data_IF_242822449551
#
_entry.id   IF_242822449551
#
_cell.length_a   1.000
_cell.length_b   1.000
_cell.length_c   1.000
_cell.angle_alpha   90.00
_cell.angle_beta   90.00
_cell.angle_gamma   90.00
#
_symmetry.space_group_name_H-M   'P 1'
#
loop_
_entity.id
_entity.type
_entity.pdbx_description
1 polymer ?
#
# COMPACT_ATOMS: atom_id res chain seq x y z
N UNK A 1 -46.79 -3.00 39.32
CA UNK A 1 -46.69 -1.53 38.00
C UNK A 1 -44.77 -1.71 38.09
N UNK A 2 -44.33 -1.73 39.38
CA UNK A 2 -42.58 -1.71 39.76
C UNK A 2 -42.05 -2.44 38.61
N UNK A 3 -42.31 -3.80 38.62
CA UNK A 3 -41.58 -4.90 38.08
C UNK A 3 -41.41 -4.47 36.39
N UNK A 4 -42.29 -4.00 35.93
CA UNK A 4 -42.33 -3.60 34.77
C UNK A 4 -41.89 -2.24 34.02
N UNK A 5 -41.57 -1.26 35.22
CA UNK A 5 -40.84 0.07 35.14
C UNK A 5 -39.43 -0.49 35.40
N UNK A 6 -38.85 -1.13 36.28
CA UNK A 6 -37.86 -1.66 36.62
C UNK A 6 -36.83 -2.64 35.40
N UNK A 7 -37.73 -3.08 34.67
CA UNK A 7 -37.06 -3.90 33.74
C UNK A 7 -37.15 -2.85 32.09
N UNK A 8 -38.18 -2.27 32.21
CA UNK A 8 -37.93 -0.90 30.94
C UNK A 8 -36.57 0.10 31.51
N UNK A 9 -36.57 0.17 32.61
CA UNK A 9 -35.38 1.39 32.84
C UNK A 9 -33.96 0.37 32.83
N UNK A 10 -33.39 -0.86 33.14
CA UNK A 10 -32.91 -1.77 32.98
C UNK A 10 -32.10 -1.80 32.02
N UNK A 11 -32.95 -2.52 30.61
CA UNK A 11 -32.81 -2.19 29.34
C UNK A 11 -32.81 -1.08 28.53
N UNK A 12 -33.38 -0.09 28.83
CA UNK A 12 -33.63 1.27 28.25
C UNK A 12 -32.26 1.95 28.47
N UNK A 13 -31.89 1.93 29.85
CA UNK A 13 -30.15 2.22 30.23
C UNK A 13 -29.19 1.58 29.21
N UNK A 14 -29.22 0.41 29.35
CA UNK A 14 -28.22 -0.44 28.54
C UNK A 14 -28.24 -0.31 27.30
N UNK A 15 -29.40 -0.42 26.37
CA UNK A 15 -29.33 0.28 24.77
C UNK A 15 -28.66 1.51 24.35
N UNK A 16 -29.52 2.82 25.82
CA UNK A 16 -28.96 3.88 24.99
C UNK A 16 -27.56 4.18 25.46
N UNK A 17 -27.11 3.55 26.65
CA UNK A 17 -25.65 3.42 26.43
C UNK A 17 -24.57 2.65 25.39
N UNK A 18 -25.44 1.39 25.23
CA UNK A 18 -24.57 0.59 23.76
C UNK A 18 -24.74 1.29 22.79
N UNK A 19 -25.55 2.31 22.16
CA UNK A 19 -26.19 3.04 21.03
C UNK A 19 -25.30 4.34 21.88
N UNK A 20 -25.31 4.91 22.35
CA UNK A 20 -23.91 6.32 22.67
C UNK A 20 -22.25 5.60 22.28
N UNK A 21 -21.99 4.24 22.75
CA UNK A 21 -20.93 3.51 22.32
C UNK A 21 -20.76 3.75 21.20
N UNK A 22 -21.53 2.68 20.55
CA UNK A 22 -21.59 2.67 19.20
C UNK A 22 -21.47 3.32 18.15
N UNK A 23 -21.73 4.65 18.44
CA UNK A 23 -22.16 5.70 17.42
C UNK A 23 -21.28 7.19 18.09
N UNK A 24 -20.66 6.84 18.82
CA UNK A 24 -20.20 7.77 19.94
C UNK A 24 -18.55 7.10 19.62
N UNK A 25 -18.15 6.66 20.55
CA UNK A 25 -17.16 5.72 20.67
C UNK A 25 -16.19 4.95 19.43
N UNK A 26 -17.31 3.99 19.37
CA UNK A 26 -16.59 3.15 17.98
C UNK A 26 -15.99 3.80 17.33
N UNK A 27 -16.71 4.86 16.47
CA UNK A 27 -16.22 5.59 14.79
C UNK A 27 -14.60 5.95 15.37
N UNK A 28 -14.75 6.88 16.16
CA UNK A 28 -13.43 7.21 16.91
C UNK A 28 -12.03 6.43 17.08
N UNK A 29 -12.58 5.00 18.21
CA UNK A 29 -11.61 4.32 18.42
C UNK A 29 -10.66 3.55 17.03
N UNK A 30 -12.08 3.44 16.61
CA UNK A 30 -11.38 2.96 15.14
C UNK A 30 -10.65 3.28 14.19
N UNK A 31 -10.65 4.36 13.91
CA UNK A 31 -9.62 5.60 13.07
C UNK A 31 -8.26 5.61 14.00
N UNK A 32 -8.51 5.88 15.03
CA UNK A 32 -7.26 5.79 15.84
C UNK A 32 -6.20 4.38 16.07
N UNK A 33 -7.03 3.67 15.77
CA UNK A 33 -6.55 1.66 15.65
C UNK A 33 -5.80 1.74 13.86
N UNK A 34 -6.65 2.24 13.01
CA UNK A 34 -6.53 2.32 11.74
C UNK A 34 -5.53 3.36 11.44
N UNK A 35 -5.27 4.27 12.06
CA UNK A 35 -4.28 5.36 12.18
C UNK A 35 -2.62 4.98 12.76
N UNK A 36 -2.78 4.21 13.79
CA UNK A 36 -1.36 3.61 14.43
C UNK A 36 -0.95 2.27 13.45
N UNK A 37 -1.37 2.11 11.91
CA UNK A 37 -1.24 0.98 11.15
C UNK A 37 0.24 1.45 10.16
N UNK A 38 -0.34 3.15 10.00
CA UNK A 38 0.49 4.10 9.51
C UNK A 38 1.83 4.51 10.56
N UNK A 39 2.94 4.51 9.72
CA UNK A 39 4.00 5.04 10.45
C UNK A 39 3.95 6.72 11.07
N UNK A 40 4.69 6.54 12.33
CA UNK A 40 4.31 7.94 12.66
C UNK A 40 5.47 8.97 12.17
N UNK A 41 4.24 10.12 11.57
CA UNK A 41 4.47 11.09 10.69
C UNK A 41 3.94 10.81 9.50
N UNK A 42 3.04 10.18 9.18
CA UNK A 42 2.60 9.81 8.19
C UNK A 42 1.50 10.78 7.58
N UNK A 43 1.16 11.50 6.61
CA UNK A 43 0.42 12.53 6.55
C UNK A 43 -1.06 12.01 6.48
N UNK A 44 -1.50 10.71 6.14
CA UNK A 44 -2.56 10.19 6.43
C UNK A 44 -3.04 9.71 7.30
N UNK A 45 -2.06 9.38 8.45
CA UNK A 45 -2.43 9.69 9.94
C UNK A 45 -3.21 10.56 10.08
N UNK A 46 -3.14 12.11 9.77
CA UNK A 46 -3.90 13.41 10.44
C UNK A 46 -4.81 13.70 9.13
N UNK A 47 -4.83 12.88 8.07
CA UNK A 47 -6.00 13.33 7.08
C UNK A 47 -7.01 12.32 7.52
N UNK A 48 -7.03 10.79 8.32
CA UNK A 48 -8.04 10.49 8.51
C UNK A 48 -8.63 11.04 9.73
N UNK A 49 -8.20 11.45 10.74
CA UNK A 49 -8.82 12.25 11.82
C UNK A 49 -9.61 13.66 11.21
N UNK A 50 -8.83 13.93 10.16
CA UNK A 50 -9.55 15.55 9.66
C UNK A 50 -11.04 14.62 8.99
N UNK A 51 -10.65 13.85 8.42
CA UNK A 51 -11.74 13.39 7.48
C UNK A 51 -13.15 12.55 8.22
N UNK A 52 -12.72 12.18 9.42
CA UNK A 52 -13.93 11.59 10.49
C UNK A 52 -14.57 12.50 11.17
N UNK A 53 -13.67 13.70 11.14
CA UNK A 53 -14.98 14.99 11.74
C UNK A 53 -15.74 15.74 10.75
N UNK A 54 -15.50 15.78 9.39
CA UNK A 54 -16.49 16.38 8.67
C UNK A 54 -17.62 15.49 7.99
N UNK A 55 -17.46 13.98 8.35
CA UNK A 55 -18.31 13.11 7.76
C UNK A 55 -19.58 13.22 9.17
N UNK A 56 -20.60 13.31 8.71
CA UNK A 56 -22.04 12.99 9.81
C UNK A 56 -21.96 12.20 10.73
N UNK A 57 -22.06 12.03 11.68
CA UNK A 57 -22.42 11.23 12.36
C UNK A 57 -23.10 9.75 12.10
N UNK A 58 -24.45 9.93 11.33
CA UNK A 58 -25.51 8.99 11.45
C UNK A 58 -24.30 8.11 10.07
N UNK A 59 -23.76 8.89 9.12
CA UNK A 59 -22.65 8.04 8.64
C UNK A 59 -21.33 7.49 8.25
N UNK A 60 -20.95 7.96 9.64
CA UNK A 60 -19.61 7.44 9.48
C UNK A 60 -19.27 6.03 10.04
N UNK A 61 -20.80 5.41 10.82
CA UNK A 61 -20.18 3.46 10.70
C UNK A 61 -20.13 3.28 9.33
N UNK A 62 -20.03 3.50 8.48
CA UNK A 62 -20.55 3.18 7.24
C UNK A 62 -19.18 3.58 6.32
N UNK A 63 -18.59 4.96 7.03
CA UNK A 63 -17.28 5.58 6.61
C UNK A 63 -16.42 4.49 7.15
N UNK A 64 -16.13 4.38 8.49
CA UNK A 64 -15.36 3.44 9.00
C UNK A 64 -15.42 2.34 8.24
N UNK A 65 -16.38 1.45 7.91
CA UNK A 65 -16.39 0.37 6.91
C UNK A 65 -15.58 0.63 6.13
N UNK A 66 -15.75 1.26 4.85
CA UNK A 66 -15.10 1.71 3.91
C UNK A 66 -13.72 2.25 4.13
N UNK A 67 -12.74 2.70 5.06
CA UNK A 67 -11.38 2.66 5.58
C UNK A 67 -11.11 1.61 6.05
N UNK A 68 -11.95 0.71 6.93
CA UNK A 68 -11.44 -0.50 7.24
C UNK A 68 -11.13 -1.58 5.58
N UNK A 69 -12.10 -1.99 5.16
CA UNK A 69 -11.94 -2.22 3.93
C UNK A 69 -10.73 -2.31 2.80
N UNK A 70 -10.27 -0.65 2.63
CA UNK A 70 -9.55 -0.43 1.65
C UNK A 70 -8.35 -0.32 2.36
N UNK A 71 -7.99 -0.74 4.06
CA UNK A 71 -6.89 -1.11 4.08
C UNK A 71 -6.84 -2.57 4.49
N UNK A 72 -7.96 -3.60 4.12
CA UNK A 72 -7.61 -4.83 4.34
C UNK A 72 -6.75 -5.09 3.09
N UNK A 73 -8.21 -4.52 2.13
CA UNK A 73 -7.53 -4.95 0.39
C UNK A 73 -6.36 -4.14 0.27
N UNK A 74 -5.88 -2.89 0.64
CA UNK A 74 -4.74 -2.25 -0.42
C UNK A 74 -3.84 -2.74 0.53
N UNK A 75 -3.43 -2.43 2.01
CA UNK A 75 -2.72 -2.49 3.03
C UNK A 75 -1.99 -3.90 3.16
N UNK A 76 -3.29 -4.70 3.36
CA UNK A 76 -2.60 -6.68 3.48
C UNK A 76 -1.45 -6.97 2.53
N UNK A 77 -1.80 -6.42 0.68
CA UNK A 77 -1.14 -7.40 -0.02
C UNK A 77 0.54 -6.40 -0.07
N UNK A 78 0.65 -5.47 0.21
CA UNK A 78 1.85 -4.59 0.22
C UNK A 78 2.49 -5.23 1.79
N UNK A 79 2.30 -5.22 2.84
CA UNK A 79 2.78 -5.83 3.40
C UNK A 79 3.40 -7.41 3.50
N UNK A 80 2.27 -8.45 2.78
CA UNK A 80 2.73 -9.73 2.03
C UNK A 80 4.04 -9.42 1.56
N UNK A 81 3.75 -8.49 0.48
CA UNK A 81 4.80 -8.66 -0.72
C UNK A 81 6.00 -8.11 0.13
N UNK A 82 6.08 -7.29 1.06
CA UNK A 82 7.10 -6.62 1.78
C UNK A 82 7.69 -8.03 2.69
N UNK A 83 7.13 -8.86 3.00
CA UNK A 83 7.66 -9.89 4.07
C UNK A 83 8.23 -10.76 3.56
N UNK A 84 7.48 -11.19 2.01
CA UNK A 84 8.02 -11.98 1.05
C UNK A 84 9.74 -11.19 0.38
N UNK A 85 9.77 -9.98 0.09
CA UNK A 85 11.18 -9.82 -0.33
C UNK A 85 11.75 -9.56 0.63
N UNK A 86 11.90 -9.42 2.23
CA UNK A 86 12.61 -9.47 3.56
C UNK A 86 12.93 -10.68 3.26
N UNK A 87 12.53 -12.09 3.19
CA UNK A 87 12.56 -13.43 3.31
C UNK A 87 13.54 -13.51 1.77
N UNK A 88 13.55 -12.88 0.71
CA UNK A 88 14.29 -13.60 -0.62
C UNK A 88 15.33 -12.83 -0.47
N UNK A 89 15.70 -11.88 0.18
CA UNK A 89 16.97 -11.40 0.43
C UNK A 89 17.82 -11.77 1.71
N UNK A 90 16.79 -12.63 2.39
CA UNK A 90 17.45 -12.51 3.42
C UNK A 90 18.44 -14.07 3.09
N UNK A 91 17.68 -15.14 2.14
CA UNK A 91 17.96 -16.48 1.26
C UNK A 91 19.45 -16.04 0.48
N UNK A 92 19.25 -14.45 -0.40
CA UNK A 92 20.16 -14.73 -1.59
C UNK A 92 21.70 -14.19 -0.85
N UNK A 93 21.91 -13.78 0.77
CA UNK A 93 23.09 -13.37 1.15
C UNK A 93 23.75 -14.23 2.12
N UNK A 94 23.10 -15.77 2.10
CA UNK A 94 23.77 -16.47 3.46
C UNK A 94 24.20 -17.39 2.02
N UNK A 95 23.97 -17.29 0.62
CA UNK A 95 24.74 -17.77 -0.77
C UNK A 95 26.42 -17.49 -0.45
N UNK A 96 26.14 -16.29 -0.83
CA UNK A 96 27.69 -15.34 -0.85
C UNK A 96 28.62 -16.16 0.09
N UNK A 97 28.49 -16.08 1.27
CA UNK A 97 29.19 -16.03 2.54
C UNK A 97 29.87 -17.43 2.72
N UNK A 98 29.25 -18.47 1.52
CA UNK A 98 29.31 -20.38 1.93
C UNK A 98 29.73 -20.57 0.76
N UNK A 99 30.30 -19.15 -0.56
CA UNK A 99 31.31 -19.80 -1.94
C UNK A 99 32.87 -19.32 -1.15
N UNK A 100 32.86 -18.68 -0.15
CA UNK A 100 34.86 -17.85 -0.09
C UNK A 100 35.33 -19.20 1.65
N UNK A 101 34.50 -20.08 1.64
CA UNK A 101 35.33 -21.17 2.76
C UNK A 101 36.34 -22.00 2.23
N UNK A 102 36.68 -22.21 1.15
CA UNK A 102 37.58 -23.26 0.45
C UNK A 102 38.30 -23.02 -0.67
N UNK A 103 38.91 -21.92 -0.40
CA UNK A 103 40.10 -21.33 -1.55
C UNK A 103 41.26 -22.13 -0.57
N UNK A 104 41.74 -23.14 -0.67
CA UNK A 104 42.97 -23.76 -0.38
C UNK A 104 43.77 -23.00 -1.39
N UNK A 105 45.42 -23.06 -0.46
CA UNK A 105 46.43 -22.09 -0.89
C UNK A 105 46.89 -22.80 -2.36
N UNK A 106 46.32 -22.25 -3.40
CA UNK A 106 47.31 -22.43 -4.95
C UNK A 106 46.63 -21.33 -5.65
N UNK A 107 47.58 -20.46 -5.73
CA UNK A 107 48.30 -19.55 -6.69
C UNK A 107 47.13 -19.28 -8.11
N UNK A 108 46.55 -18.04 -7.84
CA UNK A 108 46.47 -17.00 -8.95
C UNK A 108 45.16 -17.37 -9.70
N UNK A 109 44.22 -16.44 -10.31
CA UNK A 109 45.26 -15.32 -11.43
C UNK A 109 44.72 -14.49 -11.12
N UNK A 110 45.07 -12.89 -11.15
CA UNK A 110 44.32 -11.40 -11.13
C UNK A 110 43.72 -11.19 -12.17
N UNK A 111 42.34 -11.08 -12.31
CA UNK A 111 41.10 -11.10 -12.99
C UNK A 111 40.97 -9.47 -13.02
N UNK A 112 41.59 -8.74 -13.81
CA UNK A 112 41.18 -7.02 -13.95
C UNK A 112 39.71 -6.71 -14.38
N UNK A 113 38.58 -7.61 -14.07
CA UNK A 113 37.51 -7.48 -15.42
C UNK A 113 36.35 -7.39 -14.14
N UNK A 114 36.77 -7.30 -12.98
CA UNK A 114 35.50 -7.00 -11.51
C UNK A 114 35.36 -5.34 -11.41
N UNK A 115 36.30 -4.12 -12.22
CA UNK A 115 36.31 -3.53 -12.17
C UNK A 115 34.86 -2.33 -12.74
N UNK A 116 34.23 -2.99 -13.38
CA UNK A 116 32.74 -2.53 -14.28
C UNK A 116 31.61 -1.98 -13.60
N UNK A 117 31.40 -3.09 -12.41
CA UNK A 117 29.91 -3.18 -12.42
C UNK A 117 29.34 -2.11 -10.98
N UNK A 118 30.24 -1.21 -10.29
CA UNK A 118 30.20 -0.13 -9.35
C UNK A 118 29.66 0.83 -10.37
N UNK A 119 29.51 1.25 -11.67
CA UNK A 119 29.30 2.74 -11.79
C UNK A 119 27.98 3.00 -12.06
N UNK A 120 26.81 2.44 -12.28
CA UNK A 120 25.74 2.57 -12.09
C UNK A 120 24.68 2.52 -11.48
N UNK A 121 25.46 2.88 -9.61
CA UNK A 121 24.86 3.30 -8.95
C UNK A 121 24.84 4.80 -8.61
N UNK A 122 24.78 5.76 -9.80
CA UNK A 122 24.92 7.00 -9.64
C UNK A 122 23.85 7.33 -10.12
N UNK A 123 23.22 6.81 -11.13
CA UNK A 123 22.01 8.09 -12.18
C UNK A 123 20.95 8.07 -10.92
N UNK A 124 21.01 8.62 -9.80
CA UNK A 124 19.94 9.51 -9.22
C UNK A 124 19.10 10.16 -9.79
N UNK A 125 18.41 9.85 -10.78
CA UNK A 125 17.49 10.52 -11.11
C UNK A 125 17.00 11.20 -10.49
N UNK A 126 17.18 12.32 -10.16
CA UNK A 126 16.77 13.85 -9.00
C UNK A 126 15.33 14.11 -9.34
N UNK A 127 14.70 13.07 -8.28
CA UNK A 127 13.32 12.88 -8.00
C UNK A 127 12.59 14.37 -7.46
N UNK A 128 13.03 15.30 -6.52
CA UNK A 128 12.96 16.21 -6.26
C UNK A 128 12.77 17.24 -7.51
N UNK A 129 13.35 17.25 -8.21
CA UNK A 129 12.66 17.79 -9.71
C UNK A 129 11.44 18.17 -10.28
N UNK A 130 10.82 16.43 -9.94
CA UNK A 130 10.25 15.95 -10.51
C UNK A 130 8.88 16.40 -9.87
N UNK A 131 9.05 16.82 -9.03
CA UNK A 131 7.87 16.95 -7.22
C UNK A 131 7.60 18.54 -7.61
N UNK A 132 8.56 19.07 -8.05
CA UNK A 132 8.54 20.68 -8.41
C UNK A 132 7.85 21.44 -9.08
N UNK A 133 7.93 20.26 -10.32
CA UNK A 133 7.10 20.92 -11.30
C UNK A 133 5.62 20.09 -11.46
N UNK A 134 5.37 18.99 -10.29
CA UNK A 134 3.75 18.41 -10.14
C UNK A 134 3.07 19.95 -9.62
N UNK A 135 3.83 20.66 -8.73
CA UNK A 135 2.76 21.11 -8.26
C UNK A 135 2.35 22.30 -9.50
N UNK A 136 3.07 23.14 -9.65
CA UNK A 136 3.13 24.40 -10.90
C UNK A 136 2.26 23.77 -11.67
N UNK A 137 2.17 22.36 -12.07
CA UNK A 137 1.43 21.90 -13.05
C UNK A 137 0.03 21.66 -12.77
N UNK A 138 -0.28 21.32 -11.52
CA UNK A 138 -1.39 21.01 -10.85
C UNK A 138 -2.28 22.86 -10.76
N UNK A 139 -1.23 23.93 -10.22
CA UNK A 139 -1.72 25.17 -10.35
C UNK A 139 -2.11 25.59 -11.65
N UNK A 140 -1.33 24.92 -12.59
CA UNK A 140 -1.41 25.85 -14.47
C UNK A 140 -2.76 24.54 -15.21
N UNK A 141 -2.86 23.68 -14.57
CA UNK A 141 -4.28 22.89 -14.97
C UNK A 141 -5.55 23.75 -14.02
N UNK A 142 -5.23 24.52 -12.79
CA UNK A 142 -6.67 25.39 -12.24
C UNK A 142 -6.67 26.31 -12.71
N UNK A 143 -5.73 26.86 -13.17
CA UNK A 143 -5.51 28.13 -13.78
C UNK A 143 -6.64 28.42 -15.40
N UNK A 144 -6.84 27.67 -15.89
CA UNK A 144 -7.33 27.79 -17.30
C UNK A 144 -6.02 27.93 -18.17
N UNK A 145 -4.81 28.36 -17.92
CA UNK A 145 -3.74 28.83 -18.65
C UNK A 145 -3.74 27.76 -19.93
N UNK A 146 -3.60 27.84 -21.44
CA UNK A 146 -3.35 27.39 -21.98
C UNK A 146 -1.73 26.33 -22.00
N UNK A 147 -1.72 25.42 -21.82
CA UNK A 147 -0.29 24.41 -22.09
C UNK A 147 0.74 24.55 -23.15
N UNK A 148 1.77 24.80 -22.78
CA UNK A 148 2.47 25.49 -23.62
C UNK A 148 3.23 23.99 -24.51
N UNK A 149 3.21 24.07 -25.82
CA UNK A 149 3.04 23.16 -27.23
C UNK A 149 4.33 22.18 -26.72
N UNK A 150 5.33 22.45 -25.66
CA UNK A 150 6.63 21.75 -25.54
C UNK A 150 5.96 21.12 -24.46
N UNK A 151 5.01 21.18 -23.59
CA UNK A 151 4.62 20.32 -22.54
C UNK A 151 3.84 19.28 -22.89
N UNK A 152 2.76 19.64 -23.92
CA UNK A 152 2.07 18.96 -24.07
C UNK A 152 2.40 17.39 -25.06
N UNK A 153 3.76 18.09 -25.88
CA UNK A 153 4.66 17.13 -26.34
C UNK A 153 5.25 15.99 -25.58
N UNK A 154 5.63 16.91 -24.29
CA UNK A 154 6.92 15.94 -23.42
C UNK A 154 5.37 15.22 -23.03
N UNK A 155 4.31 15.12 -22.49
CA UNK A 155 2.69 14.91 -21.59
C UNK A 155 2.70 13.55 -23.00
N UNK A 156 2.49 13.24 -23.68
CA UNK A 156 2.45 12.30 -25.32
C UNK A 156 3.51 11.70 -25.62
N UNK A 157 4.49 11.85 -25.46
CA UNK A 157 5.69 10.79 -25.22
C UNK A 157 5.27 10.02 -23.80
N UNK A 158 5.39 10.84 -22.73
CA UNK A 158 5.30 10.39 -21.43
C UNK A 158 4.29 9.15 -21.56
N UNK A 159 3.24 9.43 -21.88
CA UNK A 159 1.47 8.65 -21.93
C UNK A 159 1.54 7.50 -23.06
N UNK A 160 2.89 7.89 -24.21
CA UNK A 160 3.14 6.56 -25.31
C UNK A 160 4.17 5.29 -23.82
N UNK A 161 4.84 6.32 -22.99
CA UNK A 161 6.11 5.01 -22.37
C UNK A 161 4.72 4.14 -21.19
N UNK A 162 3.91 5.06 -21.42
CA UNK A 162 3.15 3.89 -20.21
C UNK A 162 2.66 3.38 -20.50
N UNK A 163 1.70 3.56 -21.44
CA UNK A 163 1.80 2.46 -22.93
C UNK A 163 1.93 1.38 -22.81
N UNK A 164 3.49 1.35 -23.22
CA UNK A 164 4.61 0.46 -23.45
C UNK A 164 4.65 -0.51 -22.00
N UNK A 165 4.72 0.36 -21.02
CA UNK A 165 4.87 -0.23 -19.46
C UNK A 165 3.54 -1.45 -19.34
N UNK A 166 2.41 -0.62 -19.65
CA UNK A 166 1.20 -1.44 -19.43
C UNK A 166 1.28 -2.38 -20.24
N UNK A 167 1.73 -2.36 -21.77
CA UNK A 167 1.67 -3.64 -22.46
C UNK A 167 2.98 -4.59 -22.33
N UNK A 168 4.18 -4.60 -21.29
CA UNK A 168 4.94 -5.76 -20.78
C UNK A 168 4.35 -5.98 -19.69
N UNK A 169 3.26 -5.04 -18.72
CA UNK A 169 2.87 -5.71 -17.39
C UNK A 169 1.26 -6.78 -18.12
N UNK A 170 0.46 -6.53 -19.60
CA UNK A 170 -0.60 -6.98 -19.31
C UNK A 170 0.05 -8.71 -20.23
N UNK A 171 1.33 -8.65 -20.70
CA UNK A 171 1.22 -10.30 -20.96
C UNK A 171 1.91 -11.40 -19.72
N UNK A 172 1.21 -11.44 -18.61
CA UNK A 172 1.54 -12.03 -17.43
C UNK A 172 0.25 -12.95 -17.55
N UNK A 173 0.27 -13.61 -18.59
CA UNK A 173 -0.59 -15.02 -18.99
C UNK A 173 -0.86 -15.84 -16.93
N UNK A 174 -1.87 -15.29 -16.59
CA UNK A 174 -2.45 -15.92 -15.23
C UNK A 174 -2.58 -17.09 -15.47
N UNK A 175 -2.10 -18.15 -15.74
CA UNK A 175 -1.74 -19.40 -15.54
C UNK A 175 -2.96 -20.05 -14.30
N UNK A 176 -3.96 -19.87 -15.25
CA UNK A 176 -5.35 -20.92 -13.88
C UNK A 176 -4.46 -22.12 -13.80
N UNK A 177 -4.62 -23.10 -12.78
CA UNK A 177 -4.33 -23.85 -12.28
C UNK A 177 -5.35 -24.66 -12.44
N UNK A 178 -5.43 -25.59 -13.26
CA UNK A 178 -6.75 -26.80 -13.87
C UNK A 178 -6.82 -27.94 -12.40
N UNK A 179 -8.03 -26.99 -11.48
CA UNK A 179 -8.42 -27.81 -11.12
C UNK A 179 -8.70 -29.63 -11.19
N UNK A 180 -8.13 -30.51 -11.32
CA UNK A 180 -8.19 -32.06 -11.50
C UNK A 180 -8.82 -32.19 -10.64
N UNK A 181 -10.32 -32.40 -10.79
CA UNK A 181 -11.14 -32.92 -10.02
C UNK A 181 -10.85 -34.42 -10.61
N UNK A 182 -10.29 -35.03 -9.60
CA UNK A 182 -10.10 -36.70 -9.21
C UNK A 182 -11.42 -37.07 -8.88
N UNK A 183 -12.42 -37.72 -10.05
CA UNK A 183 -13.77 -38.23 -10.01
C UNK A 183 -13.29 -39.21 -9.51
N UNK A 184 -13.75 -39.73 -8.44
CA UNK A 184 -14.28 -41.47 -7.59
C UNK A 184 -13.75 -42.87 -8.59
N UNK A 185 -12.89 -43.51 -7.68
CA UNK A 185 -12.69 -45.14 -7.52
C UNK A 185 -13.23 -45.26 -6.43
N UNK A 186 -14.28 -45.54 -6.20
CA UNK A 186 -14.76 -46.53 -5.38
C UNK A 186 -15.52 -47.00 -5.80
N UNK A 187 -15.40 -48.93 -5.54
CA UNK A 187 -16.51 -50.07 -5.77
C UNK A 187 -17.17 -50.26 -7.10
#
# INVERSE_FOLDING_TARGET
MDTLAHLVMTWGIGTLFMTALVFGFFPTFVVNVLARIYPKGHPRRDELIAELRDVPRREQLIWVAEQFATLLFDGVPARVQNAVRKRRQARSGQRIESEDGEAGPGDGPKNPLTLGAKKFRNNEIHLPDLLENRAELVHMMSSGEDIPATLRASMLEARGRFAEIAEIHGNVHFHSPERGRDEGRES
#
